data_IF_613579184631
#
_entry.id   IF_613579184631
#
_cell.length_a   1.000
_cell.length_b   1.000
_cell.length_c   1.000
_cell.angle_alpha   90.00
_cell.angle_beta   90.00
_cell.angle_gamma   90.00
#
_symmetry.space_group_name_H-M   'P 1'
#
loop_
_entity.id
_entity.type
_entity.pdbx_description
1 polymer ?
#
# COMPACT_ATOMS: atom_id res chain seq x y z
N UNK A 1 -3.22 3.91 -5.85
CA UNK A 1 -1.59 3.16 -5.35
C UNK A 1 -1.55 2.22 -4.93
N UNK A 2 -0.59 1.14 -4.66
CA UNK A 2 -0.91 -0.13 -3.80
C UNK A 2 -0.84 -0.81 -4.87
N UNK A 3 -2.69 -1.37 -4.87
CA UNK A 3 -3.56 -2.61 -5.29
C UNK A 3 -3.14 -2.52 -6.94
N UNK A 4 -3.27 -1.31 -7.36
CA UNK A 4 -3.30 -1.18 -9.13
C UNK A 4 -1.59 -1.75 -9.67
N UNK A 5 -0.86 -0.98 -9.13
CA UNK A 5 0.28 -1.16 -9.05
C UNK A 5 0.52 -2.61 -8.99
N UNK A 6 0.39 -3.42 -7.64
CA UNK A 6 0.66 -4.61 -7.30
C UNK A 6 -0.65 -5.47 -9.06
N UNK A 7 -1.41 -5.49 -8.61
CA UNK A 7 -2.22 -6.08 -10.07
C UNK A 7 -1.35 -6.11 -10.96
N UNK A 8 -0.72 -4.63 -11.67
CA UNK A 8 0.47 -5.45 -13.03
C UNK A 8 1.25 -5.61 -13.19
N UNK A 9 2.14 -6.17 -11.99
CA UNK A 9 3.10 -7.29 -11.47
C UNK A 9 2.50 -8.45 -11.95
N UNK A 10 1.01 -9.03 -11.78
CA UNK A 10 0.88 -10.04 -11.56
C UNK A 10 0.83 -10.73 -13.10
N UNK A 11 0.58 -10.28 -14.30
CA UNK A 11 0.98 -10.90 -15.56
C UNK A 11 2.91 -11.07 -15.89
N UNK A 12 3.75 -10.57 -14.81
CA UNK A 12 4.83 -10.71 -15.58
C UNK A 12 5.84 -11.45 -14.51
N UNK A 13 5.03 -11.67 -12.92
CA UNK A 13 5.45 -12.71 -12.41
C UNK A 13 5.02 -14.21 -12.86
N UNK A 14 4.05 -14.25 -13.35
CA UNK A 14 3.55 -15.30 -13.89
C UNK A 14 4.24 -16.02 -15.02
N UNK A 15 4.90 -14.86 -15.88
CA UNK A 15 5.91 -15.39 -16.67
C UNK A 15 6.81 -15.62 -16.29
N UNK A 16 7.75 -15.17 -15.48
CA UNK A 16 8.88 -15.17 -14.92
C UNK A 16 8.88 -16.75 -14.03
N UNK A 17 8.33 -17.15 -12.97
CA UNK A 17 7.69 -18.07 -13.22
C UNK A 17 7.56 -19.44 -13.85
N UNK A 18 6.58 -19.48 -15.14
CA UNK A 18 6.44 -20.15 -16.59
C UNK A 18 8.08 -20.36 -17.06
N UNK A 19 9.04 -19.47 -16.81
CA UNK A 19 10.18 -19.12 -17.65
C UNK A 19 9.71 -18.82 -19.20
N UNK A 20 8.98 -17.99 -18.75
CA UNK A 20 8.08 -17.13 -20.51
C UNK A 20 8.65 -16.05 -21.02
N UNK A 21 9.54 -15.37 -19.84
CA UNK A 21 10.02 -13.80 -19.89
C UNK A 21 10.70 -13.68 -21.12
N UNK A 22 10.35 -12.80 -21.96
CA UNK A 22 11.17 -12.51 -22.88
C UNK A 22 12.68 -11.55 -22.78
N UNK A 23 13.69 -12.58 -23.28
CA UNK A 23 15.09 -12.22 -23.20
C UNK A 23 15.01 -10.46 -23.56
N UNK A 24 16.06 -10.00 -22.43
CA UNK A 24 16.13 -8.83 -22.50
C UNK A 24 14.95 -8.06 -21.90
N UNK A 25 14.05 -8.26 -20.82
CA UNK A 25 13.20 -7.99 -20.35
C UNK A 25 14.02 -6.81 -19.24
N UNK A 26 13.06 -6.17 -18.39
CA UNK A 26 13.51 -4.87 -17.79
C UNK A 26 12.50 -4.52 -17.17
N UNK A 27 12.31 -4.12 -15.91
CA UNK A 27 11.41 -3.39 -15.11
C UNK A 27 11.72 -1.65 -14.90
N UNK A 28 11.12 -0.76 -15.41
CA UNK A 28 11.73 0.66 -15.53
C UNK A 28 10.97 1.13 -14.04
N UNK A 29 11.82 1.40 -13.32
CA UNK A 29 11.42 2.04 -12.11
C UNK A 29 10.77 3.48 -11.83
N UNK A 30 10.33 4.08 -11.12
CA UNK A 30 9.94 5.46 -10.56
C UNK A 30 10.34 6.45 -11.34
N UNK A 31 12.09 6.36 -11.00
CA UNK A 31 13.00 7.47 -12.05
C UNK A 31 13.42 7.24 -13.63
N UNK A 32 12.44 6.37 -13.55
CA UNK A 32 12.88 6.22 -15.31
C UNK A 32 14.00 4.90 -15.48
N UNK A 33 14.44 4.54 -14.45
CA UNK A 33 15.43 3.52 -15.21
C UNK A 33 15.37 2.11 -14.79
N UNK A 34 15.99 1.83 -16.27
CA UNK A 34 16.01 0.44 -16.68
C UNK A 34 16.44 -0.48 -15.38
N UNK A 35 15.88 -1.58 -14.92
CA UNK A 35 16.37 -2.54 -13.91
C UNK A 35 16.17 -3.60 -14.18
N UNK A 36 16.98 -4.51 -14.30
CA UNK A 36 16.85 -5.73 -14.70
C UNK A 36 16.59 -6.38 -13.15
N UNK A 37 15.36 -6.94 -13.51
CA UNK A 37 14.93 -8.35 -12.09
C UNK A 37 14.91 -9.54 -12.67
N UNK A 38 15.35 -10.77 -11.60
CA UNK A 38 15.48 -12.19 -11.96
C UNK A 38 13.86 -12.16 -10.78
N UNK A 39 13.68 -13.43 -11.51
CA UNK A 39 12.02 -14.14 -10.96
C UNK A 39 11.58 -14.22 -9.70
N UNK A 40 13.26 -14.37 -8.79
CA UNK A 40 13.36 -14.27 -7.71
C UNK A 40 13.00 -12.82 -7.15
N UNK A 41 13.45 -11.99 -7.33
CA UNK A 41 13.18 -10.28 -7.24
C UNK A 41 11.84 -10.19 -7.59
N UNK A 42 11.17 -10.40 -8.95
CA UNK A 42 9.53 -10.00 -8.98
C UNK A 42 9.11 -10.77 -7.74
N UNK A 43 9.22 -11.98 -7.52
CA UNK A 43 8.15 -12.45 -6.17
C UNK A 43 8.75 -11.93 -5.25
N UNK A 44 10.07 -11.32 -4.92
CA UNK A 44 10.11 -10.65 -3.50
C UNK A 44 9.49 -9.31 -3.57
N UNK A 45 9.35 -8.86 -4.66
CA UNK A 45 8.80 -7.21 -4.63
C UNK A 45 7.12 -7.73 -4.33
N UNK A 46 6.44 -8.22 -5.36
CA UNK A 46 4.93 -8.52 -5.14
C UNK A 46 4.89 -8.85 -3.53
N UNK A 47 5.76 -9.59 -3.02
CA UNK A 47 5.37 -10.47 -1.17
C UNK A 47 5.90 -8.99 -0.71
N UNK A 48 6.60 -7.93 -0.79
CA UNK A 48 6.42 -6.60 0.27
C UNK A 48 5.33 -5.82 -0.26
N UNK A 49 4.91 -5.57 -1.24
CA UNK A 49 3.67 -4.88 -1.82
C UNK A 49 2.52 -5.30 -1.36
N UNK A 50 2.45 -6.93 -1.11
CA UNK A 50 0.99 -6.88 -0.55
C UNK A 50 1.54 -7.26 1.18
N UNK A 51 2.39 -7.38 1.69
CA UNK A 51 2.56 -7.02 2.85
C UNK A 51 2.50 -5.54 3.19
N UNK A 52 3.25 -4.77 2.63
CA UNK A 52 2.40 -3.25 3.08
C UNK A 52 1.36 -2.85 2.64
N UNK A 53 0.54 -3.23 1.90
CA UNK A 53 -0.73 -3.31 1.94
C UNK A 53 -2.18 -4.16 3.04
N UNK A 54 -1.34 -4.94 3.39
CA UNK A 54 -2.04 -6.12 4.63
C UNK A 54 -1.46 -4.63 6.02
N UNK A 55 -0.29 -4.43 6.27
CA UNK A 55 -0.08 -3.87 7.09
C UNK A 55 -0.77 -2.21 7.35
N UNK A 56 -1.27 -1.99 5.80
CA UNK A 56 -1.77 -0.21 5.79
C UNK A 56 -3.15 -0.60 6.17
N UNK A 57 -3.50 -1.74 5.76
CA UNK A 57 -5.04 -2.18 6.11
C UNK A 57 -4.96 -2.56 7.43
N UNK A 58 -4.72 -3.08 8.11
CA UNK A 58 -4.36 -3.18 9.48
C UNK A 58 -4.84 -1.94 10.22
N UNK A 59 -3.96 -0.61 9.79
CA UNK A 59 -3.89 0.67 10.54
C UNK A 59 -4.88 1.52 10.37
N UNK A 60 -5.01 1.28 8.64
CA UNK A 60 -6.38 2.10 8.53
C UNK A 60 -7.73 1.16 9.48
N UNK A 61 -8.24 0.19 9.61
CA UNK A 61 -8.96 -0.68 10.34
C UNK A 61 -8.49 -0.21 11.85
N UNK A 62 -7.34 -0.24 12.39
CA UNK A 62 -7.69 0.27 13.88
C UNK A 62 -7.94 2.10 14.18
N UNK A 63 -8.03 3.23 13.13
CA UNK A 63 -7.90 4.15 13.48
C UNK A 63 -9.56 4.49 13.30
N UNK A 64 -10.04 3.24 11.78
CA UNK A 64 -11.39 3.33 11.86
C UNK A 64 -12.49 3.11 13.50
N UNK A 65 -11.70 2.41 14.26
CA UNK A 65 -12.50 1.85 15.34
C UNK A 65 -12.07 3.09 16.48
N UNK A 66 -10.74 3.58 16.76
CA UNK A 66 -10.54 4.98 18.05
C UNK A 66 -11.63 5.66 17.13
N UNK A 67 -11.88 6.32 15.90
CA UNK A 67 -12.86 6.72 15.42
C UNK A 67 -14.24 6.74 16.13
N UNK A 68 -14.46 5.57 15.83
CA UNK A 68 -15.91 5.35 15.79
C UNK A 68 -15.98 5.52 17.86
N UNK A 69 -15.15 5.35 18.22
CA UNK A 69 -14.67 5.11 19.63
C UNK A 69 -15.00 6.74 20.19
N UNK A 70 -14.32 7.70 19.42
CA UNK A 70 -14.00 8.97 20.00
C UNK A 70 -15.68 9.95 19.68
N UNK A 71 -16.12 9.04 18.48
CA UNK A 71 -17.34 10.21 17.75
C UNK A 71 -17.91 9.39 18.78
N UNK A 72 -18.68 8.53 19.69
CA UNK A 72 -19.35 7.95 20.50
C UNK A 72 -19.08 8.66 21.66
N UNK A 73 -18.21 9.46 21.82
CA UNK A 73 -18.55 10.07 23.26
C UNK A 73 -18.49 11.65 22.78
N UNK A 74 -18.92 12.13 22.11
CA UNK A 74 -19.02 13.30 21.87
C UNK A 74 -20.30 13.86 22.17
N UNK A 75 -20.31 14.81 23.09
CA UNK A 75 -21.65 15.22 23.71
C UNK A 75 -22.29 16.90 23.51
N UNK A 76 -21.15 17.37 22.94
CA UNK A 76 -21.40 18.90 23.01
C UNK A 76 -21.12 19.44 21.27
N UNK A 77 -22.13 19.85 20.95
CA UNK A 77 -22.15 20.82 19.73
C UNK A 77 -20.66 21.46 19.15
N UNK A 78 -20.27 21.95 19.59
CA UNK A 78 -19.23 22.33 19.87
C UNK A 78 -17.30 21.21 19.44
N UNK A 79 -17.73 20.39 20.19
CA UNK A 79 -17.29 19.16 20.27
C UNK A 79 -17.02 18.59 19.10
N UNK A 80 -18.34 18.02 18.75
CA UNK A 80 -18.89 17.57 17.28
C UNK A 80 -18.23 18.73 16.29
N UNK A 81 -17.95 19.54 16.34
CA UNK A 81 -17.92 20.97 15.04
C UNK A 81 -16.01 20.67 15.19
N UNK A 82 -15.38 20.58 15.98
CA UNK A 82 -14.07 20.50 16.39
C UNK A 82 -13.35 18.84 16.61
N UNK A 83 -14.00 18.28 15.78
CA UNK A 83 -13.82 16.70 15.56
C UNK A 83 -12.98 16.41 14.30
N UNK A 84 -11.61 16.24 14.43
CA UNK A 84 -10.39 15.72 13.05
C UNK A 84 -10.92 14.45 12.80
N UNK A 85 -11.50 14.71 11.35
CA UNK A 85 -12.16 13.50 10.08
C UNK A 85 -10.36 13.06 9.50
N UNK A 86 -10.31 11.32 9.68
CA UNK A 86 -9.64 10.53 9.15
C UNK A 86 -7.98 10.50 9.85
N UNK A 87 -6.76 11.16 9.64
CA UNK A 87 -5.41 11.22 10.46
C UNK A 87 -5.56 11.92 11.44
N UNK A 88 -5.15 12.07 12.34
CA UNK A 88 -4.17 13.33 13.27
C UNK A 88 -3.35 13.57 12.70
N UNK A 89 -3.19 14.86 12.34
CA UNK A 89 -1.80 15.74 12.01
C UNK A 89 -0.55 15.01 12.59
N UNK A 90 0.00 14.79 12.32
CA UNK A 90 1.22 14.39 13.31
C UNK A 90 2.23 15.70 13.15
N UNK A 91 2.44 15.95 13.79
CA UNK A 91 3.16 17.23 14.74
C UNK A 91 4.71 17.03 13.71
N UNK A 92 5.41 17.44 12.87
CA UNK A 92 6.54 16.27 12.38
C UNK A 92 7.38 17.62 12.86
N UNK A 93 8.04 16.68 13.95
CA UNK A 93 8.93 17.31 14.77
C UNK A 93 10.37 17.63 14.00
#
# INVERSE_FOLDING_TARGET
GGKASQSRLSPVIAAAQAGTLPPGFFWTDADNHDVELTTEELVQLAGAMTQAMVVEGFRIHERQRQMKEEVAALDTLEAIRSYPVGWPEVDSE
#
